data_IF_667262732514
#
_entry.id   IF_667262732514
#
_cell.length_a   1.000
_cell.length_b   1.000
_cell.length_c   1.000
_cell.angle_alpha   90.00
_cell.angle_beta   90.00
_cell.angle_gamma   90.00
#
_symmetry.space_group_name_H-M   'P 1'
#
loop_
_entity.id
_entity.type
_entity.pdbx_description
1 polymer ?
#
# COMPACT_ATOMS: atom_id res chain seq x y z
N UNK A 1 -73.64 -22.84 -41.76
CA UNK A 1 -72.10 -22.27 -41.69
C UNK A 1 -71.48 -20.58 -41.34
N UNK A 2 -71.01 -20.49 -40.39
CA UNK A 2 -71.03 -19.25 -39.61
C UNK A 2 -70.02 -18.96 -39.58
N UNK A 3 -69.64 -17.80 -40.57
CA UNK A 3 -68.51 -17.60 -40.71
C UNK A 3 -67.49 -15.91 -39.82
N UNK A 4 -66.83 -16.51 -38.83
CA UNK A 4 -66.79 -15.77 -37.98
C UNK A 4 -65.17 -15.02 -38.54
N UNK A 5 -66.31 -13.65 -38.75
CA UNK A 5 -64.93 -12.09 -39.32
C UNK A 5 -64.34 -11.94 -38.24
N UNK A 6 -62.57 -11.77 -38.63
CA UNK A 6 -62.27 -11.39 -37.16
C UNK A 6 -61.78 -9.99 -38.25
N UNK A 7 -61.91 -9.29 -36.93
CA UNK A 7 -61.67 -8.01 -36.61
C UNK A 7 -59.82 -7.53 -36.99
N UNK A 8 -59.37 -6.78 -37.48
CA UNK A 8 -58.50 -6.53 -37.19
C UNK A 8 -58.03 -5.29 -36.21
N UNK A 9 -57.25 -4.86 -35.48
CA UNK A 9 -57.15 -4.13 -35.15
C UNK A 9 -56.36 -2.85 -35.91
N UNK A 10 -57.07 -1.52 -35.67
CA UNK A 10 -56.00 -0.70 -36.24
C UNK A 10 -55.51 -0.24 -35.62
N UNK A 11 -53.97 0.08 -36.47
CA UNK A 11 -52.40 0.44 -36.16
C UNK A 11 -52.50 2.12 -36.02
N UNK A 12 -52.59 2.21 -34.83
CA UNK A 12 -52.84 4.37 -34.28
C UNK A 12 -51.82 4.76 -35.13
N UNK A 13 -52.12 5.90 -35.24
CA UNK A 13 -50.66 6.72 -35.78
C UNK A 13 -49.28 6.75 -34.67
N UNK A 14 -47.88 6.44 -35.84
CA UNK A 14 -46.82 6.60 -34.73
C UNK A 14 -46.79 8.20 -34.15
N UNK A 15 -46.40 8.29 -32.89
CA UNK A 15 -46.19 9.36 -32.83
C UNK A 15 -44.53 9.95 -33.50
N UNK A 16 -44.54 10.91 -33.68
CA UNK A 16 -43.29 11.66 -34.35
C UNK A 16 -42.16 11.41 -33.09
N UNK A 17 -41.22 10.86 -33.43
CA UNK A 17 -39.66 10.74 -32.00
C UNK A 17 -39.49 11.98 -32.81
N UNK A 18 -39.19 12.59 -31.35
CA UNK A 18 -38.86 13.64 -31.17
C UNK A 18 -36.96 14.05 -31.28
N UNK A 19 -36.60 14.36 -32.00
CA UNK A 19 -35.16 14.11 -32.44
C UNK A 19 -33.80 14.51 -31.42
N UNK A 20 -34.68 15.12 -30.39
CA UNK A 20 -34.05 16.16 -28.97
C UNK A 20 -33.89 15.19 -28.05
N UNK A 21 -33.76 13.93 -28.53
CA UNK A 21 -33.23 13.45 -27.33
C UNK A 21 -31.93 13.41 -27.14
N UNK A 22 -31.48 14.26 -25.74
CA UNK A 22 -29.94 14.49 -25.26
C UNK A 22 -29.89 13.05 -25.24
N UNK A 23 -28.88 12.65 -25.95
CA UNK A 23 -28.12 11.49 -25.24
C UNK A 23 -28.01 12.02 -24.08
N UNK A 24 -28.02 10.86 -23.15
CA UNK A 24 -27.51 10.81 -21.63
C UNK A 24 -26.05 10.81 -22.33
N UNK A 25 -25.26 12.75 -21.74
CA UNK A 25 -23.80 12.33 -21.92
C UNK A 25 -23.60 11.30 -21.19
N UNK A 26 -22.94 10.41 -21.35
CA UNK A 26 -22.19 9.46 -20.28
C UNK A 26 -21.40 10.40 -19.93
N UNK A 27 -21.30 10.44 -18.60
CA UNK A 27 -20.81 11.53 -17.70
C UNK A 27 -19.48 10.19 -17.62
N UNK A 28 -18.54 10.59 -18.08
CA UNK A 28 -17.52 10.25 -17.62
C UNK A 28 -17.06 10.23 -16.43
N UNK A 29 -17.48 9.14 -15.51
CA UNK A 29 -17.54 9.06 -14.46
C UNK A 29 -16.17 8.60 -14.46
N UNK A 30 -14.82 9.54 -14.54
CA UNK A 30 -13.85 8.66 -14.19
C UNK A 30 -14.04 7.84 -13.06
N UNK A 31 -13.56 6.71 -13.25
CA UNK A 31 -13.49 5.93 -12.49
C UNK A 31 -12.24 6.22 -11.49
N UNK A 32 -13.13 6.57 -10.58
CA UNK A 32 -11.89 6.64 -9.61
C UNK A 32 -11.78 5.94 -9.15
N UNK A 33 -10.30 5.66 -9.41
CA UNK A 33 -10.02 4.01 -9.02
C UNK A 33 -9.92 4.20 -7.66
N UNK A 34 -10.94 3.41 -6.81
CA UNK A 34 -10.59 3.61 -5.54
C UNK A 34 -9.31 2.92 -5.30
N UNK A 35 -8.55 4.14 -5.19
CA UNK A 35 -6.52 3.93 -4.76
C UNK A 35 -7.24 3.09 -3.62
N UNK A 36 -7.05 2.02 -2.94
CA UNK A 36 -6.61 1.30 -2.17
C UNK A 36 -4.76 1.23 -1.63
N UNK A 37 -5.26 2.18 -1.05
CA UNK A 37 -3.78 2.33 -0.73
C UNK A 37 -3.86 1.75 0.83
N UNK A 38 -3.00 0.70 0.56
CA UNK A 38 -2.60 -0.45 1.55
C UNK A 38 -2.26 0.15 2.72
N UNK A 39 -2.99 0.18 4.36
CA UNK A 39 -2.45 1.22 5.16
C UNK A 39 -1.35 0.84 6.06
N UNK A 40 -0.47 -0.19 5.29
CA UNK A 40 0.27 -0.72 5.49
C UNK A 40 1.65 -1.00 5.01
N UNK A 41 1.90 -0.43 3.74
CA UNK A 41 2.69 -0.33 2.91
C UNK A 41 4.18 -0.52 3.26
N UNK A 42 4.82 -1.41 2.90
CA UNK A 42 6.17 -1.83 3.62
C UNK A 42 7.29 -0.27 2.94
N UNK A 43 8.08 0.23 4.08
CA UNK A 43 9.07 1.37 2.94
C UNK A 43 10.70 0.30 3.45
N UNK A 44 11.07 0.68 2.55
CA UNK A 44 12.33 -0.05 2.00
C UNK A 44 13.16 1.29 3.17
N UNK A 45 14.37 0.50 3.87
CA UNK A 45 15.25 0.92 4.57
C UNK A 45 16.69 0.45 4.18
N UNK A 46 17.65 1.18 5.35
CA UNK A 46 19.08 0.53 4.96
C UNK A 46 19.14 -0.16 6.35
N UNK A 47 19.76 -1.39 6.82
CA UNK A 47 20.11 -2.26 7.45
C UNK A 47 21.20 -2.54 7.54
N UNK A 48 22.23 -2.14 8.78
CA UNK A 48 23.30 -2.87 8.92
C UNK A 48 23.13 -4.30 9.19
N UNK A 49 23.93 -5.15 8.80
CA UNK A 49 23.89 -6.45 9.37
C UNK A 49 24.72 -7.06 9.62
N UNK A 50 24.91 -8.07 10.43
CA UNK A 50 26.39 -8.81 10.99
C UNK A 50 26.35 -10.10 10.21
N UNK A 51 27.43 -10.64 10.33
CA UNK A 51 28.17 -11.95 9.26
C UNK A 51 26.43 -13.02 9.36
N UNK A 52 26.01 -12.61 10.84
CA UNK A 52 25.29 -13.59 11.08
C UNK A 52 23.54 -13.60 10.56
N UNK A 53 23.58 -12.18 9.74
CA UNK A 53 22.15 -11.40 8.75
C UNK A 53 21.20 -11.17 9.94
N UNK A 54 21.95 -10.85 11.20
CA UNK A 54 20.73 -9.93 12.49
C UNK A 54 21.49 -8.41 12.01
N UNK A 55 20.11 -7.80 11.94
CA UNK A 55 20.27 -6.50 12.20
C UNK A 55 20.94 -5.92 13.18
N UNK A 56 21.74 -4.77 13.44
CA UNK A 56 22.70 -3.71 14.29
C UNK A 56 22.89 -2.81 14.11
N UNK A 57 21.75 -1.80 13.14
CA UNK A 57 21.42 -0.71 13.01
C UNK A 57 20.48 -0.36 11.73
N UNK A 58 19.54 0.54 12.09
CA UNK A 58 18.62 0.56 11.02
C UNK A 58 18.49 1.98 10.81
N UNK A 59 18.31 2.19 9.45
CA UNK A 59 18.35 3.58 9.09
C UNK A 59 16.81 3.98 8.71
N UNK A 60 15.97 4.80 9.16
CA UNK A 60 14.88 5.00 8.70
C UNK A 60 14.61 6.22 7.84
N UNK A 61 13.60 6.28 7.33
CA UNK A 61 13.50 7.33 6.30
C UNK A 61 13.02 8.58 7.28
N UNK A 62 13.36 10.26 6.86
CA UNK A 62 12.71 11.31 7.87
C UNK A 62 11.37 11.34 8.14
N UNK A 63 10.48 11.11 7.03
CA UNK A 63 9.31 10.84 7.51
C UNK A 63 8.60 10.15 8.59
N UNK A 64 9.18 9.39 9.42
CA UNK A 64 9.07 8.52 10.26
C UNK A 64 9.64 9.29 11.48
N UNK A 65 10.83 9.71 11.36
CA UNK A 65 11.69 10.35 12.36
C UNK A 65 10.87 11.53 13.13
N UNK A 66 9.74 12.22 12.99
CA UNK A 66 9.33 13.44 13.05
C UNK A 66 7.91 12.33 14.47
N UNK A 67 8.21 12.03 15.45
CA UNK A 67 7.94 12.57 17.09
C UNK A 67 8.18 13.86 16.98
N UNK A 68 7.67 14.63 17.36
CA UNK A 68 7.60 15.92 17.88
C UNK A 68 8.65 15.80 19.35
N UNK A 69 9.66 16.00 19.20
CA UNK A 69 10.83 15.86 20.35
C UNK A 69 10.23 16.95 20.64
N UNK A 70 10.08 17.78 21.88
CA UNK A 70 9.66 18.83 22.17
C UNK A 70 11.11 19.61 22.47
N UNK A 71 11.91 20.17 21.14
CA UNK A 71 13.12 20.73 21.44
C UNK A 71 12.68 21.83 20.90
N UNK A 72 13.27 22.98 21.85
CA UNK A 72 12.95 24.77 21.71
C UNK A 72 14.18 24.85 22.12
N UNK A 73 14.34 24.88 20.26
CA UNK A 73 15.58 25.97 20.17
C UNK A 73 16.23 25.80 18.50
N UNK A 74 16.07 26.88 17.59
CA UNK A 74 16.71 26.83 16.21
C UNK A 74 17.86 27.19 16.35
N UNK A 75 18.61 26.06 15.78
CA UNK A 75 19.97 25.66 15.57
C UNK A 75 19.91 25.49 14.35
N UNK A 76 20.34 26.70 13.55
CA UNK A 76 19.86 26.91 11.85
C UNK A 76 21.80 25.78 11.70
N UNK A 77 21.62 24.83 11.14
CA UNK A 77 22.52 24.25 10.04
C UNK A 77 21.88 23.45 9.04
N UNK A 78 22.20 23.54 8.03
CA UNK A 78 22.23 22.88 6.87
C UNK A 78 23.09 21.59 6.72
N UNK A 79 22.17 20.55 7.25
CA UNK A 79 22.53 19.15 7.11
C UNK A 79 20.99 18.08 6.05
N UNK A 80 22.03 18.12 4.93
CA UNK A 80 21.57 17.08 4.07
C UNK A 80 20.50 16.08 5.24
N UNK A 81 19.48 15.43 4.58
CA UNK A 81 18.45 14.30 5.19
C UNK A 81 19.79 13.50 6.07
N UNK A 82 20.46 13.20 6.82
CA UNK A 82 21.52 12.18 7.11
C UNK A 82 20.06 10.99 7.70
N UNK A 83 19.75 10.05 6.76
CA UNK A 83 19.15 9.13 7.88
C UNK A 83 19.63 8.47 9.03
N UNK A 84 18.85 9.12 10.28
CA UNK A 84 19.26 8.83 11.29
C UNK A 84 19.08 7.20 11.77
N UNK A 85 20.71 6.65 11.67
CA UNK A 85 20.95 5.21 12.32
C UNK A 85 20.59 5.05 13.27
N UNK A 86 19.79 3.99 13.42
CA UNK A 86 19.05 3.88 15.18
C UNK A 86 19.91 2.66 14.86
N UNK A 87 20.63 2.02 16.48
CA UNK A 87 21.47 1.45 17.33
C UNK A 87 20.38 0.34 17.46
N UNK A 88 20.43 -1.05 17.12
CA UNK A 88 19.42 -2.52 17.88
C UNK A 88 20.09 -2.77 18.56
N UNK A 89 19.20 -2.52 19.81
CA UNK A 89 19.83 -2.57 21.42
C UNK A 89 19.68 -4.33 21.32
N UNK A 90 18.22 -4.91 21.28
CA UNK A 90 17.87 -6.23 21.14
C UNK A 90 17.13 -6.88 20.08
N UNK A 91 16.68 -7.94 19.28
CA UNK A 91 15.87 -8.76 18.59
C UNK A 91 15.47 -9.71 19.79
N UNK A 92 13.85 -9.14 19.99
CA UNK A 92 12.90 -9.63 20.82
C UNK A 92 12.49 -11.22 20.01
N UNK A 93 12.25 -11.26 18.58
CA UNK A 93 11.59 -12.41 17.78
C UNK A 93 11.90 -12.09 16.59
N UNK A 94 12.03 -13.39 15.82
CA UNK A 94 12.75 -14.21 14.44
C UNK A 94 11.69 -14.67 14.12
N UNK A 95 10.83 -14.66 13.13
CA UNK A 95 10.56 -15.67 12.09
C UNK A 95 10.72 -15.35 11.12
N UNK A 96 10.19 -16.67 10.20
CA UNK A 96 10.28 -16.34 8.39
C UNK A 96 8.55 -16.77 8.06
N UNK A 97 8.55 -16.26 6.93
CA UNK A 97 7.45 -16.66 6.04
C UNK A 97 7.92 -16.42 4.65
N UNK A 98 7.36 -18.16 4.24
CA UNK A 98 7.31 -18.75 3.30
C UNK A 98 6.50 -19.03 2.16
N UNK A 99 6.00 -18.01 1.71
CA UNK A 99 4.63 -18.11 0.57
C UNK A 99 4.71 -17.68 -0.72
N UNK A 100 3.37 -18.41 -1.70
CA UNK A 100 3.34 -18.61 -3.00
C UNK A 100 4.53 -19.44 -3.53
N UNK A 101 5.52 -20.49 -3.18
CA UNK A 101 6.56 -21.18 -3.44
C UNK A 101 5.65 -21.86 -4.77
N UNK A 102 4.23 -21.87 -5.31
CA UNK A 102 4.10 -22.61 -6.53
C UNK A 102 4.21 -21.41 -7.87
N UNK A 103 4.46 -20.04 -7.19
CA UNK A 103 4.77 -18.55 -8.24
C UNK A 103 5.63 -18.74 -8.77
N UNK A 104 6.44 -18.13 -9.97
CA UNK A 104 7.17 -17.64 -10.52
C UNK A 104 8.25 -16.42 -9.60
N UNK A 105 7.15 -15.80 -8.79
CA UNK A 105 7.93 -15.03 -7.62
C UNK A 105 7.16 -15.16 -6.39
N UNK A 106 8.03 -16.42 -5.42
CA UNK A 106 7.47 -16.68 -4.25
C UNK A 106 7.91 -15.75 -3.44
N UNK A 107 7.11 -15.57 -2.31
CA UNK A 107 7.49 -14.64 -0.67
C UNK A 107 8.59 -16.10 0.07
N UNK A 108 9.81 -15.34 -0.18
CA UNK A 108 10.58 -15.53 1.13
C UNK A 108 10.92 -14.42 2.05
N UNK A 109 10.15 -13.92 3.04
CA UNK A 109 11.26 -13.49 3.96
C UNK A 109 10.89 -13.55 5.51
N UNK A 110 12.24 -12.72 6.18
CA UNK A 110 12.94 -13.37 7.17
C UNK A 110 12.40 -11.78 7.93
N UNK A 111 11.79 -12.08 8.86
CA UNK A 111 11.52 -10.88 9.84
C UNK A 111 11.85 -11.14 11.24
N UNK A 112 12.23 -9.76 11.89
CA UNK A 112 13.05 -9.43 13.24
C UNK A 112 11.87 -8.47 13.80
N UNK A 113 11.81 -8.66 15.24
CA UNK A 113 11.02 -7.26 16.18
C UNK A 113 12.25 -7.27 16.92
N UNK A 114 12.22 -5.97 16.66
CA UNK A 114 13.92 -5.38 17.12
C UNK A 114 13.43 -3.85 18.06
N UNK A 115 14.18 -3.77 19.26
CA UNK A 115 14.25 -1.99 20.07
C UNK A 115 15.63 -1.63 19.66
N UNK A 116 15.24 -0.36 19.53
CA UNK A 116 16.17 0.60 18.97
C UNK A 116 16.63 0.97 20.54
N UNK A 117 18.21 1.66 20.12
CA UNK A 117 18.48 2.34 21.45
C UNK A 117 17.45 3.61 22.02
N UNK A 118 16.67 4.04 21.85
CA UNK A 118 15.57 5.06 21.88
C UNK A 118 13.95 4.04 22.02
N UNK A 119 14.30 2.77 22.85
CA UNK A 119 13.16 2.42 22.94
C UNK A 119 11.94 1.96 21.77
N UNK A 120 12.39 2.03 20.88
CA UNK A 120 11.39 2.33 19.71
C UNK A 120 11.51 0.48 19.24
N UNK A 121 9.90 -0.12 19.45
CA UNK A 121 9.92 -1.42 18.82
C UNK A 121 9.45 -1.48 17.12
N UNK A 122 10.06 -1.89 16.72
CA UNK A 122 10.58 -2.02 15.24
C UNK A 122 10.02 -3.31 15.00
N UNK A 123 9.68 -3.44 13.99
CA UNK A 123 8.97 -4.68 13.09
C UNK A 123 9.75 -4.64 11.38
N UNK A 124 11.02 -5.31 11.22
CA UNK A 124 11.45 -4.95 9.97
C UNK A 124 11.61 -6.74 9.17
N UNK A 125 11.60 -6.39 7.92
CA UNK A 125 11.83 -7.73 7.17
C UNK A 125 13.02 -7.71 6.43
N UNK A 126 13.32 -8.93 6.27
CA UNK A 126 14.29 -8.68 4.79
C UNK A 126 13.88 -9.87 3.45
N UNK A 127 13.79 -9.63 2.64
CA UNK A 127 13.06 -10.25 1.21
C UNK A 127 14.62 -11.14 0.99
N UNK A 128 14.25 -12.55 1.14
CA UNK A 128 15.16 -13.48 0.94
C UNK A 128 15.56 -13.12 -0.54
N UNK A 129 14.69 -13.19 -1.50
CA UNK A 129 15.34 -12.80 -2.99
C UNK A 129 15.87 -11.70 -3.46
N UNK A 130 15.53 -10.54 -3.03
CA UNK A 130 16.19 -9.47 -3.34
C UNK A 130 17.20 -8.76 -2.02
N UNK A 131 17.43 -9.77 -1.63
CA UNK A 131 18.34 -9.18 -0.23
C UNK A 131 17.76 -7.79 0.57
N UNK A 132 16.81 -7.24 -0.25
CA UNK A 132 16.27 -5.91 0.53
C UNK A 132 15.65 -5.61 2.01
N UNK A 133 15.83 -5.12 2.64
CA UNK A 133 15.22 -4.39 3.85
C UNK A 133 14.07 -3.78 3.75
N UNK A 134 13.25 -3.81 4.44
CA UNK A 134 11.85 -3.18 4.76
C UNK A 134 11.56 -2.69 6.36
N UNK A 135 10.38 -1.73 6.47
CA UNK A 135 9.92 -1.61 7.72
C UNK A 135 8.64 -1.46 7.41
N UNK A 136 7.80 -2.63 8.42
CA UNK A 136 6.88 -2.69 8.24
C UNK A 136 5.98 -1.93 9.30
N UNK A 137 5.19 -0.81 9.32
CA UNK A 137 4.14 0.00 9.47
C UNK A 137 3.86 -0.69 10.72
N UNK A 138 3.53 -0.57 11.72
CA UNK A 138 2.42 -1.18 13.18
C UNK A 138 1.80 -2.49 13.24
N UNK A 139 1.68 -3.60 13.97
CA UNK A 139 0.78 -3.86 14.34
C UNK A 139 0.46 -3.79 15.87
#
# INVERSE_FOLDING_TARGET
>A
MVAHTRKTPSAGPLRPINPRGKTPELVNQSAQSLQFRPLNLPVPIEVAANRAERPVSVALPPTISNCPARSRWPTQESRSPTLAALTVTSINDIWQVDDEWWRERPISRRYYKITTQDDRRLTIYRDQLTAQWYWQKGG
#
